data_IF_480285044802
#
_entry.id   IF_480285044802
#
_cell.length_a   1.000
_cell.length_b   1.000
_cell.length_c   1.000
_cell.angle_alpha   90.00
_cell.angle_beta   90.00
_cell.angle_gamma   90.00
#
_symmetry.space_group_name_H-M   'P 1'
#
loop_
_entity.id
_entity.type
_entity.pdbx_description
1 polymer ?
#
# COMPACT_ATOMS: atom_id res chain seq x y z
N UNK A 1 -6.70 -19.75 -5.79
CA UNK A 1 -5.25 -19.58 -5.52
C UNK A 1 -5.03 -18.33 -6.56
N UNK A 2 -4.48 -17.22 -6.52
CA UNK A 2 -3.97 -16.18 -7.67
C UNK A 2 -2.41 -16.59 -7.85
N UNK A 3 -1.69 -16.23 -9.22
CA UNK A 3 -0.63 -16.41 -9.91
C UNK A 3 0.57 -15.62 -8.96
N UNK A 4 1.31 -15.73 -8.82
CA UNK A 4 2.17 -15.03 -8.19
C UNK A 4 2.83 -13.56 -8.86
N UNK A 5 2.74 -12.95 -8.53
CA UNK A 5 3.26 -11.06 -8.94
C UNK A 5 4.66 -11.06 -8.89
N UNK A 6 4.89 -10.45 -10.28
CA UNK A 6 6.42 -10.40 -10.77
C UNK A 6 6.67 -9.17 -10.83
N UNK A 7 7.75 -8.68 -11.37
CA UNK A 7 8.42 -7.11 -11.48
C UNK A 7 7.72 -6.92 -12.54
N UNK A 8 7.55 -7.86 -13.24
CA UNK A 8 7.33 -7.38 -14.86
C UNK A 8 5.99 -7.01 -14.44
N UNK A 9 4.78 -7.72 -14.04
CA UNK A 9 3.53 -6.95 -14.15
C UNK A 9 3.09 -5.77 -13.45
N UNK A 10 4.02 -5.43 -12.58
CA UNK A 10 3.56 -3.74 -12.21
C UNK A 10 3.71 -3.12 -13.29
N UNK A 11 4.28 -3.04 -14.71
CA UNK A 11 4.25 -2.29 -16.03
C UNK A 11 2.90 -2.58 -16.73
N UNK A 12 2.49 -3.23 -16.73
CA UNK A 12 0.95 -3.81 -17.71
C UNK A 12 0.41 -2.11 -17.45
N UNK A 13 -0.13 -1.78 -18.93
CA UNK A 13 -0.64 -1.36 -19.09
C UNK A 13 -2.15 -1.34 -18.94
N UNK A 14 -2.95 -0.76 -17.47
CA UNK A 14 -4.41 -0.84 -17.47
C UNK A 14 -4.71 -0.02 -16.70
N UNK A 15 -6.10 0.46 -17.23
CA UNK A 15 -6.43 1.76 -16.02
C UNK A 15 -6.64 1.65 -14.44
N UNK A 16 -6.45 0.20 -14.29
CA UNK A 16 -6.39 -0.15 -12.57
C UNK A 16 -4.90 0.02 -12.35
N UNK A 17 -4.10 0.37 -13.27
CA UNK A 17 -2.50 0.39 -12.80
C UNK A 17 -2.19 1.43 -11.85
N UNK A 18 -1.93 1.57 -10.55
CA UNK A 18 -2.17 2.76 -9.57
C UNK A 18 -0.22 3.00 -9.80
N UNK A 19 0.44 2.04 -10.38
CA UNK A 19 1.78 2.34 -10.27
C UNK A 19 2.26 3.57 -11.71
N UNK A 20 1.27 3.14 -12.52
CA UNK A 20 1.27 3.93 -13.75
C UNK A 20 0.64 5.23 -14.35
N UNK A 21 -0.68 5.36 -13.29
CA UNK A 21 -1.67 5.93 -13.56
C UNK A 21 -1.83 7.15 -11.95
N UNK A 22 -1.76 8.09 -11.92
CA UNK A 22 -2.12 8.68 -10.62
C UNK A 22 -3.67 8.75 -10.26
N UNK A 23 -3.91 8.94 -8.99
CA UNK A 23 -5.47 8.71 -8.76
C UNK A 23 -5.81 7.24 -8.04
N UNK A 24 -7.37 7.53 -7.94
CA UNK A 24 -8.39 6.75 -8.05
C UNK A 24 -8.67 5.90 -9.50
N UNK A 25 -8.58 4.25 -9.47
CA UNK A 25 -8.94 3.37 -10.61
C UNK A 25 -10.34 3.54 -11.21
N UNK A 26 -10.90 3.49 -12.32
CA UNK A 26 -12.42 3.78 -12.65
C UNK A 26 -13.25 3.09 -11.71
N UNK A 27 -12.86 2.12 -10.52
CA UNK A 27 -14.00 1.56 -10.17
C UNK A 27 -13.16 0.49 -9.25
N UNK A 28 -14.02 0.18 -7.87
CA UNK A 28 -13.77 -0.84 -7.07
C UNK A 28 -12.99 -2.02 -7.57
N UNK A 29 -11.69 -2.55 -6.68
CA UNK A 29 -11.19 -3.82 -7.05
C UNK A 29 -11.36 -4.96 -6.42
N UNK A 30 -12.34 -4.83 -5.22
CA UNK A 30 -12.88 -6.18 -4.36
C UNK A 30 -14.28 -5.09 -3.72
N UNK A 31 -14.82 -5.89 -2.96
CA UNK A 31 -16.02 -5.84 -2.28
C UNK A 31 -15.28 -5.38 -0.64
N UNK A 32 -16.14 -4.73 -0.51
CA UNK A 32 -15.17 -3.45 0.60
C UNK A 32 -16.08 -3.99 2.13
N UNK A 33 -15.18 -4.18 3.37
CA UNK A 33 -16.36 -4.59 4.60
C UNK A 33 -16.62 -3.04 5.09
N UNK A 34 -17.59 -3.09 5.95
CA UNK A 34 -18.33 -1.94 7.42
C UNK A 34 -16.97 -1.37 7.25
N UNK A 35 -15.89 -2.14 8.28
CA UNK A 35 -14.31 -1.22 9.09
C UNK A 35 -13.92 -0.59 7.40
N UNK A 36 -13.55 -1.31 6.32
CA UNK A 36 -12.42 -0.07 5.27
C UNK A 36 -13.81 0.98 4.42
N UNK A 37 -15.01 0.69 4.56
CA UNK A 37 -15.89 2.33 4.24
C UNK A 37 -15.79 3.17 5.74
N UNK A 38 -16.25 2.46 6.58
CA UNK A 38 -15.82 3.67 7.82
C UNK A 38 -14.43 4.51 7.66
N UNK A 39 -13.35 3.45 7.67
CA UNK A 39 -12.14 4.31 7.79
C UNK A 39 -11.81 5.40 6.38
N UNK A 40 -12.58 5.17 5.25
CA UNK A 40 -12.89 6.04 4.20
C UNK A 40 -13.63 7.52 4.70
N UNK A 41 -14.63 7.12 5.41
CA UNK A 41 -15.76 8.44 5.67
C UNK A 41 -15.05 9.47 7.24
N UNK A 42 -14.25 8.74 7.68
CA UNK A 42 -13.71 9.41 9.26
C UNK A 42 -12.44 8.22 9.20
N UNK A 43 -11.50 8.90 8.56
CA UNK A 43 -9.66 8.66 8.36
C UNK A 43 -9.14 9.49 9.78
N UNK A 44 -8.18 8.88 9.71
CA UNK A 44 -7.32 9.70 11.19
C UNK A 44 -6.79 10.46 10.82
N UNK A 45 -6.28 11.15 11.29
CA UNK A 45 -5.86 12.70 10.85
C UNK A 45 -4.35 12.80 11.03
N UNK A 46 -3.74 12.49 10.07
CA UNK A 46 -1.71 12.19 9.91
C UNK A 46 -0.89 12.82 8.73
N UNK A 47 0.12 12.89 8.83
CA UNK A 47 0.90 13.41 8.11
C UNK A 47 1.48 11.91 7.22
N UNK A 48 1.00 10.87 7.23
CA UNK A 48 2.07 9.53 6.72
C UNK A 48 2.07 9.43 5.13
N UNK A 49 2.66 9.22 4.39
CA UNK A 49 3.18 8.87 3.22
C UNK A 49 3.37 7.59 2.44
N UNK A 50 4.20 6.88 3.69
CA UNK A 50 4.51 5.86 3.39
C UNK A 50 3.99 4.94 4.47
N UNK A 51 4.37 3.36 4.13
CA UNK A 51 3.95 2.56 5.11
C UNK A 51 4.80 1.17 4.43
N UNK A 52 5.73 0.55 5.63
CA UNK A 52 6.00 -1.11 5.61
C UNK A 52 5.43 -2.40 6.04
N UNK A 53 5.31 -3.23 5.83
CA UNK A 53 4.98 -4.15 7.16
C UNK A 53 6.23 -4.76 8.09
N UNK A 54 6.17 -4.50 9.23
CA UNK A 54 7.22 -4.52 9.88
C UNK A 54 7.74 -6.19 10.20
N UNK A 55 6.33 -7.21 9.66
CA UNK A 55 6.83 -8.44 10.87
C UNK A 55 5.30 -8.22 12.35
N UNK A 56 5.47 -9.28 12.58
CA UNK A 56 4.34 -9.62 13.40
C UNK A 56 2.98 -9.10 13.26
N UNK A 57 2.48 -8.79 12.15
CA UNK A 57 1.22 -8.46 11.53
C UNK A 57 1.37 -6.46 11.92
N UNK A 58 2.34 -6.07 12.06
CA UNK A 58 2.32 -4.46 12.16
C UNK A 58 2.82 -3.64 10.95
N UNK A 59 2.16 -2.58 11.01
CA UNK A 59 3.21 -1.82 10.18
C UNK A 59 3.70 -0.45 10.32
N UNK A 60 4.89 -0.32 9.76
CA UNK A 60 5.91 1.05 9.76
C UNK A 60 5.44 1.81 9.37
N UNK A 61 4.99 3.49 9.71
CA UNK A 61 4.09 4.53 9.07
C UNK A 61 5.29 5.50 8.83
N UNK A 62 5.55 6.00 7.80
CA UNK A 62 6.42 6.95 7.78
C UNK A 62 6.20 8.57 6.80
N UNK A 63 6.94 9.41 6.93
CA UNK A 63 6.44 11.27 6.72
C UNK A 63 7.31 11.31 5.19
N UNK A 64 8.38 10.74 5.30
CA UNK A 64 9.71 11.03 4.15
C UNK A 64 10.13 10.08 3.74
N UNK A 65 10.95 9.93 2.48
CA UNK A 65 10.96 8.49 1.54
C UNK A 65 12.11 8.18 2.44
N UNK A 66 13.07 9.06 3.08
CA UNK A 66 14.29 8.69 4.06
C UNK A 66 14.18 7.24 5.20
N UNK A 67 12.90 8.24 6.05
CA UNK A 67 11.94 7.37 7.11
C UNK A 67 11.61 6.14 6.61
N UNK A 68 10.76 6.12 5.53
CA UNK A 68 10.41 5.05 4.68
C UNK A 68 11.66 3.81 4.22
N UNK A 69 12.76 4.50 3.44
CA UNK A 69 14.06 3.52 3.10
C UNK A 69 14.41 2.53 4.07
N UNK A 70 14.46 3.31 5.28
CA UNK A 70 15.42 3.00 6.67
C UNK A 70 13.93 2.45 7.15
N UNK A 71 13.00 2.49 7.50
CA UNK A 71 11.78 1.14 7.82
C UNK A 71 11.54 -0.11 7.25
N UNK A 72 12.55 0.24 6.01
CA UNK A 72 12.32 -1.03 4.30
C UNK A 72 13.35 -1.85 4.71
N UNK A 73 14.74 -1.28 4.99
CA UNK A 73 15.51 -2.17 5.53
C UNK A 73 15.85 -2.57 6.84
N UNK A 74 15.21 -2.04 7.44
CA UNK A 74 14.95 -2.53 8.94
C UNK A 74 14.13 -3.84 8.77
N UNK A 75 12.94 -3.93 8.04
CA UNK A 75 12.19 -4.63 7.91
C UNK A 75 12.32 -6.19 6.98
N UNK A 76 13.59 -5.67 6.19
CA UNK A 76 14.28 -6.41 5.63
C UNK A 76 15.28 -7.71 5.93
N UNK A 77 15.83 -7.01 7.37
CA UNK A 77 16.30 -7.59 8.10
C UNK A 77 15.53 -8.76 9.09
N UNK A 78 14.65 -8.28 9.50
CA UNK A 78 13.57 -9.30 10.45
C UNK A 78 13.16 -10.52 9.68
N UNK A 79 13.14 -10.29 8.48
CA UNK A 79 12.23 -11.36 7.55
C UNK A 79 13.58 -12.36 7.55
#
# INVERSE_FOLDING_TARGET
>A
MGERLLFADLRIDSPYNTYLYPGLPPGPINNPGLASIRAVLRPESHGFLYFVHGGEGRHVFSRTLSEHQSAVREARQRR
#
